data_IF_450427549230
#
_entry.id   IF_450427549230
#
_cell.length_a   1.000
_cell.length_b   1.000
_cell.length_c   1.000
_cell.angle_alpha   90.00
_cell.angle_beta   90.00
_cell.angle_gamma   90.00
#
_symmetry.space_group_name_H-M   'P 1'
#
loop_
_entity.id
_entity.type
_entity.pdbx_description
1 polymer ?
#
# COMPACT_ATOMS: atom_id res chain seq x y z
N UNK A 1 -8.70 -16.07 5.41
CA UNK A 1 -9.00 -14.70 4.07
C UNK A 1 -7.79 -14.23 3.76
N UNK A 2 -7.93 -13.63 2.45
CA UNK A 2 -7.02 -13.09 1.75
C UNK A 2 -6.80 -11.80 2.22
N UNK A 3 -5.55 -10.88 2.66
CA UNK A 3 -5.53 -9.43 2.27
C UNK A 3 -4.75 -8.67 1.46
N UNK A 4 -4.59 -7.42 1.37
CA UNK A 4 -4.05 -6.54 0.72
C UNK A 4 -3.21 -5.62 1.66
N UNK A 5 -2.30 -5.52 1.00
CA UNK A 5 -1.55 -4.37 1.46
C UNK A 5 -1.75 -3.23 -0.13
N UNK A 6 -1.92 -2.11 0.75
CA UNK A 6 -1.95 -0.94 -0.27
C UNK A 6 -1.01 -0.26 -0.25
N UNK A 7 -1.14 1.12 -1.35
CA UNK A 7 -0.32 2.42 -0.87
C UNK A 7 -1.15 3.30 -2.22
N UNK A 8 -1.50 4.24 -1.28
CA UNK A 8 -2.46 5.18 -2.39
C UNK A 8 -1.37 6.81 -2.30
N UNK A 9 -2.21 7.27 -3.11
CA UNK A 9 -1.45 8.70 -3.48
C UNK A 9 -2.39 9.62 -3.12
N UNK A 10 -2.08 10.31 -2.59
CA UNK A 10 -3.21 11.68 -1.96
C UNK A 10 -3.23 13.06 -2.72
N UNK A 11 -4.09 13.61 -2.67
CA UNK A 11 -4.12 15.04 -3.45
C UNK A 11 -3.27 15.63 -2.85
N UNK A 12 -3.04 15.79 -1.69
CA UNK A 12 -1.50 16.70 -1.21
C UNK A 12 -0.21 15.56 -1.28
N UNK A 13 -0.18 14.90 -2.32
CA UNK A 13 1.11 14.43 -2.81
C UNK A 13 1.81 13.31 -1.85
N UNK A 14 1.09 13.20 -0.71
CA UNK A 14 1.77 12.16 0.25
C UNK A 14 0.83 10.58 0.07
N UNK A 15 1.82 9.53 0.94
CA UNK A 15 1.35 8.09 0.74
C UNK A 15 0.82 7.90 1.67
N UNK A 16 -0.30 6.86 1.35
CA UNK A 16 -1.12 6.31 2.55
C UNK A 16 -0.88 4.73 2.59
N UNK A 17 -0.57 4.18 3.12
CA UNK A 17 0.02 2.90 3.25
C UNK A 17 -1.32 1.80 4.54
N UNK A 18 -1.97 1.04 3.59
CA UNK A 18 -3.04 0.36 4.71
C UNK A 18 -3.31 -0.67 4.01
N UNK A 19 -4.36 -1.55 4.86
CA UNK A 19 -4.67 -3.29 4.97
C UNK A 19 -5.82 -3.36 4.48
N UNK A 20 -6.54 -4.48 3.59
CA UNK A 20 -8.01 -4.79 3.73
C UNK A 20 -8.09 -6.29 3.27
N UNK A 21 -9.47 -6.26 3.52
CA UNK A 21 -9.35 -8.01 2.84
C UNK A 21 -10.05 -8.01 1.66
N UNK A 22 -10.60 -6.70 1.34
CA UNK A 22 -11.02 -6.15 0.14
C UNK A 22 -11.37 -5.30 -0.70
N UNK A 23 -9.93 -5.70 -1.34
CA UNK A 23 -9.14 -3.93 -2.62
C UNK A 23 -10.17 -3.17 -3.08
N UNK A 24 -11.17 -3.86 -3.56
CA UNK A 24 -11.92 -2.80 -4.52
C UNK A 24 -12.94 -2.40 -3.49
N UNK A 25 -13.33 -2.66 -2.30
CA UNK A 25 -14.42 -2.06 -1.54
C UNK A 25 -13.55 -1.13 -0.98
N UNK A 26 -12.48 -1.50 -0.66
CA UNK A 26 -11.95 -0.42 0.59
C UNK A 26 -11.13 1.01 -0.43
N UNK A 27 -10.54 0.57 -1.80
CA UNK A 27 -10.63 1.96 -2.73
C UNK A 27 -12.16 2.85 -2.68
N UNK A 28 -13.20 1.92 -2.96
CA UNK A 28 -14.08 2.74 -3.21
C UNK A 28 -14.25 3.78 -1.76
N UNK A 29 -14.64 2.96 -0.83
CA UNK A 29 -14.52 3.51 0.53
C UNK A 29 -13.63 4.45 0.78
N UNK A 30 -12.51 4.71 0.24
CA UNK A 30 -11.56 6.23 0.35
C UNK A 30 -11.92 6.49 -0.60
N UNK A 31 -12.23 6.63 -1.84
CA UNK A 31 -12.34 7.69 -2.90
C UNK A 31 -13.95 8.50 -2.06
N UNK A 32 -15.02 7.42 -1.42
CA UNK A 32 -15.90 8.10 -1.01
C UNK A 32 -15.78 8.56 0.82
N UNK A 33 -14.67 9.35 0.53
CA UNK A 33 -14.16 9.74 2.14
C UNK A 33 -15.06 9.01 3.14
N UNK A 34 -15.10 7.33 2.94
CA UNK A 34 -15.12 6.76 4.00
C UNK A 34 -14.32 5.89 4.75
N UNK A 35 -13.20 6.69 4.01
CA UNK A 35 -11.58 5.71 4.58
C UNK A 35 -11.44 6.07 5.86
N UNK A 36 -10.01 6.13 5.52
CA UNK A 36 -9.13 6.90 6.98
C UNK A 36 -9.42 8.16 7.12
N UNK A 37 -9.43 9.00 8.37
CA UNK A 37 -9.02 10.17 8.30
C UNK A 37 -8.01 11.10 7.38
N UNK A 38 -7.08 10.71 7.41
CA UNK A 38 -6.33 11.00 6.66
C UNK A 38 -7.06 11.09 4.92
N UNK A 39 -6.78 9.94 4.47
CA UNK A 39 -7.22 10.15 2.80
C UNK A 39 -8.83 11.07 3.15
N UNK A 40 -9.79 10.79 3.62
CA UNK A 40 -10.53 11.34 3.60
C UNK A 40 -10.66 13.19 3.49
N UNK A 41 -9.49 13.60 4.06
CA UNK A 41 -8.99 15.11 3.64
C UNK A 41 -8.11 15.17 2.84
N UNK A 42 -8.12 14.44 1.74
CA UNK A 42 -7.06 14.67 1.01
C UNK A 42 -7.36 14.05 -0.06
N UNK A 43 -8.66 14.07 -0.46
CA UNK A 43 -9.24 13.71 -1.74
C UNK A 43 -9.05 14.47 -3.10
N UNK A 44 -8.75 13.80 -4.25
CA UNK A 44 -8.83 12.23 -4.87
C UNK A 44 -7.47 11.93 -4.27
N UNK A 45 -7.81 10.40 -3.86
CA UNK A 45 -6.68 9.42 -4.33
C UNK A 45 -6.57 8.57 -5.16
N UNK A 46 -5.58 7.89 -5.50
CA UNK A 46 -5.60 7.13 -6.47
C UNK A 46 -4.92 6.17 -5.90
N UNK A 47 -5.19 4.81 -6.37
CA UNK A 47 -4.31 3.56 -5.69
C UNK A 47 -2.76 3.33 -6.73
N UNK A 48 -1.99 3.30 -6.00
CA UNK A 48 -0.32 3.27 -6.69
C UNK A 48 0.12 2.14 -7.17
N UNK A 49 -0.11 0.79 -5.93
CA UNK A 49 0.66 -0.17 -5.56
C UNK A 49 -0.40 -1.17 -4.77
N UNK A 50 -0.38 -2.80 -4.76
CA UNK A 50 -0.62 -3.26 -4.04
C UNK A 50 0.13 -4.49 -3.80
N UNK A 51 0.00 -5.57 -2.75
CA UNK A 51 0.51 -7.08 -2.69
C UNK A 51 -0.99 -7.55 -2.33
N UNK A 52 -0.83 -8.69 -2.83
CA UNK A 52 -1.70 -9.86 -2.02
C UNK A 52 -1.41 -11.00 -1.51
N UNK A 53 -2.09 -11.24 -0.44
CA UNK A 53 -1.33 -12.44 0.72
C UNK A 53 -2.53 -13.07 0.77
N UNK A 54 -2.50 -14.56 1.14
CA UNK A 54 -3.02 -15.50 1.45
C UNK A 54 -3.78 -15.19 2.88
N UNK A 55 -3.69 -14.41 3.48
CA UNK A 55 -3.61 -14.00 5.04
C UNK A 55 -3.85 -12.65 5.24
N UNK A 56 -4.84 -12.23 5.80
CA UNK A 56 -4.99 -11.02 6.32
C UNK A 56 -4.26 -11.00 6.79
N UNK A 57 -3.46 -11.30 7.99
CA UNK A 57 -2.81 -11.09 9.04
C UNK A 57 -1.22 -10.52 8.68
N UNK A 58 -0.95 -11.56 7.26
CA UNK A 58 0.46 -11.34 6.61
C UNK A 58 -0.14 -9.76 5.85
N UNK A 59 -0.56 -9.57 5.32
CA UNK A 59 -0.93 -8.29 5.07
C UNK A 59 -0.75 -6.74 5.78
N UNK A 60 -1.39 -7.07 7.04
CA UNK A 60 -1.40 -6.45 8.12
C UNK A 60 0.00 -6.05 8.48
N UNK A 61 1.07 -7.13 8.84
CA UNK A 61 1.95 -7.06 9.31
C UNK A 61 3.00 -6.18 7.53
N UNK A 62 2.71 -6.01 6.52
CA UNK A 62 3.46 -5.83 5.95
C UNK A 62 3.33 -4.60 5.28
N UNK A 63 2.12 -3.72 5.86
CA UNK A 63 1.53 -2.50 6.25
C UNK A 63 2.28 -1.86 7.02
N UNK A 64 2.26 -2.83 8.29
CA UNK A 64 3.84 -1.78 9.06
C UNK A 64 4.74 -1.72 9.27
N UNK A 65 5.25 -2.72 8.45
CA UNK A 65 6.54 -2.34 7.58
C UNK A 65 7.01 -1.44 6.65
N UNK A 66 5.98 -1.16 6.20
CA UNK A 66 6.37 -0.31 4.59
C UNK A 66 6.10 0.98 5.50
N UNK A 67 4.91 1.09 6.09
CA UNK A 67 4.55 2.65 7.11
C UNK A 67 5.56 3.44 7.77
N UNK A 68 6.76 2.17 7.84
CA UNK A 68 8.48 2.68 8.94
C UNK A 68 9.09 3.22 7.50
N UNK A 69 9.07 2.87 6.07
CA UNK A 69 9.96 2.89 5.27
C UNK A 69 10.01 4.15 4.86
N UNK A 70 10.88 5.10 4.45
CA UNK A 70 11.33 6.50 3.61
C UNK A 70 10.21 6.33 2.45
N UNK A 71 10.16 7.50 2.58
CA UNK A 71 9.34 7.73 0.64
C UNK A 71 9.85 7.57 -0.02
N UNK A 72 11.47 7.32 -0.26
CA UNK A 72 11.96 6.98 -1.16
C UNK A 72 11.99 5.61 -1.61
N UNK A 73 12.61 4.66 -0.62
CA UNK A 73 11.91 3.65 -0.84
C UNK A 73 10.51 2.92 -1.13
N UNK A 74 9.23 3.27 -0.76
CA UNK A 74 8.02 3.55 -1.36
C UNK A 74 7.90 3.77 -2.85
N UNK A 75 8.81 4.56 -2.80
CA UNK A 75 8.84 5.29 -4.27
C UNK A 75 9.42 4.14 -4.88
N UNK A 76 10.85 3.22 -4.92
CA UNK A 76 11.04 1.89 -5.55
C UNK A 76 10.12 1.20 -5.82
N UNK A 77 9.32 0.98 -4.52
CA UNK A 77 8.49 -0.35 -4.35
C UNK A 77 7.15 -0.10 -5.43
N UNK A 78 7.25 1.18 -6.01
CA UNK A 78 5.96 1.38 -6.39
C UNK A 78 6.14 1.30 -8.01
N UNK A 79 7.32 1.30 -8.26
CA UNK A 79 8.04 1.90 -9.81
C UNK A 79 8.19 0.59 -10.05
N UNK A 80 8.38 -0.61 -9.14
CA UNK A 80 8.78 -1.88 -9.42
C UNK A 80 10.33 -1.79 -9.45
N UNK A 81 11.46 -0.83 -8.86
CA UNK A 81 12.77 -0.85 -8.29
C UNK A 81 12.67 -2.01 -7.30
N UNK A 82 12.53 -3.07 -7.37
CA UNK A 82 12.99 -4.05 -6.23
C UNK A 82 13.82 -4.25 -5.62
N UNK A 83 15.13 -4.25 -7.09
CA UNK A 83 16.16 -4.81 -7.10
C UNK A 83 17.42 -3.28 -6.75
N UNK A 84 16.51 -2.63 -5.93
CA UNK A 84 17.19 -1.56 -5.39
C UNK A 84 16.70 -1.25 -3.87
N UNK A 85 15.80 -2.45 -3.68
CA UNK A 85 15.95 -2.72 -2.25
C UNK A 85 16.76 -3.32 -1.65
N UNK A 86 16.86 -3.32 -0.24
CA UNK A 86 17.70 -4.30 0.12
C UNK A 86 17.34 -6.05 -0.10
N UNK A 87 17.95 -6.21 -1.32
CA UNK A 87 18.10 -7.54 -1.62
C UNK A 87 16.86 -8.29 -1.42
N UNK A 88 16.43 -7.88 0.11
CA UNK A 88 15.89 -8.95 0.16
C UNK A 88 14.31 -8.55 -0.15
N UNK A 89 14.06 -7.48 -0.61
CA UNK A 89 12.76 -7.61 -1.81
C UNK A 89 12.83 -8.46 -2.26
N UNK A 90 13.97 -8.29 -3.34
CA UNK A 90 14.03 -8.91 -4.57
C UNK A 90 13.94 -10.52 -4.47
N UNK A 91 14.46 -10.68 -3.77
CA UNK A 91 14.75 -12.16 -3.84
C UNK A 91 13.47 -13.02 -3.32
N UNK A 92 12.50 -12.50 -2.61
CA UNK A 92 11.25 -12.84 -2.54
C UNK A 92 10.16 -12.83 -3.43
N UNK A 93 10.60 -12.10 -4.68
CA UNK A 93 9.14 -11.88 -5.51
C UNK A 93 9.76 -12.85 -6.31
N UNK A 94 10.83 -13.41 -6.43
CA UNK A 94 11.20 -14.80 -6.96
C UNK A 94 10.76 -14.04 -8.30
N UNK A 95 10.58 -13.74 -8.33
CA UNK A 95 10.54 -13.78 -8.96
C UNK A 95 10.73 -13.86 -9.13
#
# INVERSE_FOLDING_TARGET
MKGYMYILLCSNGQYYTGSTNDMDRRLAEHQNGEGANFTRKHLPVELLYFEEFQRIDKAFYREKQIQGWSRKKKEALINGQTNELPKLAKKDFGK
#
